data_IF_977185161952
#
_entry.id   IF_977185161952
#
_cell.length_a   1.000
_cell.length_b   1.000
_cell.length_c   1.000
_cell.angle_alpha   90.00
_cell.angle_beta   90.00
_cell.angle_gamma   90.00
#
_symmetry.space_group_name_H-M   'P 1'
#
loop_
_entity.id
_entity.type
_entity.pdbx_description
1 polymer ?
#
# COMPACT_ATOMS: atom_id res chain seq x y z
N UNK A 1 1.94 6.56 32.05
CA UNK A 1 1.07 6.28 31.25
C UNK A 1 0.82 6.67 29.68
N UNK A 2 0.55 5.81 28.55
CA UNK A 2 -0.06 6.33 27.73
C UNK A 2 -0.85 6.66 27.25
N UNK A 3 -1.27 7.58 26.89
CA UNK A 3 -2.42 8.90 26.22
C UNK A 3 -2.50 7.91 24.76
N UNK A 4 -3.60 7.19 24.75
CA UNK A 4 -4.19 6.25 23.18
C UNK A 4 -5.62 6.64 23.46
N UNK A 5 -6.10 6.46 22.40
CA UNK A 5 -7.63 6.37 21.99
C UNK A 5 -7.99 4.74 21.57
N UNK A 6 -9.31 4.24 21.70
CA UNK A 6 -9.48 3.13 21.66
C UNK A 6 -9.42 2.81 20.06
N UNK A 7 -9.76 3.53 19.26
CA UNK A 7 -9.60 3.40 17.78
C UNK A 7 -8.32 3.12 17.24
N UNK A 8 -7.19 4.00 17.88
CA UNK A 8 -6.09 3.78 17.88
C UNK A 8 -5.75 2.33 18.23
N UNK A 9 -6.52 1.88 19.19
CA UNK A 9 -5.49 0.28 20.01
C UNK A 9 -6.43 -0.33 18.97
N UNK A 10 -7.28 -0.43 18.76
CA UNK A 10 -8.10 -1.39 17.42
C UNK A 10 -7.02 -1.27 15.93
N UNK A 11 -6.83 -0.27 15.51
CA UNK A 11 -5.97 -0.20 14.42
C UNK A 11 -4.61 -0.97 14.38
N UNK A 12 -4.06 -0.55 15.62
CA UNK A 12 -2.78 -1.68 15.96
C UNK A 12 -3.03 -2.78 16.09
N UNK A 13 -3.96 -3.15 16.49
CA UNK A 13 -4.37 -4.80 17.03
C UNK A 13 -4.91 -5.76 15.72
N UNK A 14 -5.58 -4.71 14.67
CA UNK A 14 -5.43 -5.25 12.82
C UNK A 14 -3.90 -5.19 12.25
N UNK A 15 -3.50 -4.17 12.34
CA UNK A 15 -1.92 -4.32 11.80
C UNK A 15 -1.01 -5.09 12.56
N UNK A 16 -1.08 -5.60 13.69
CA UNK A 16 -0.43 -6.98 14.43
C UNK A 16 -0.97 -8.11 13.64
N UNK A 17 -1.80 -8.05 12.74
CA UNK A 17 -2.30 -9.36 12.39
C UNK A 17 -2.15 -11.00 13.49
N UNK A 18 -2.95 -10.44 13.98
CA UNK A 18 -2.99 -11.73 15.10
C UNK A 18 -1.80 -12.04 16.40
N UNK A 19 -0.81 -11.11 16.19
CA UNK A 19 0.42 -10.89 17.00
C UNK A 19 0.15 -10.11 18.23
N UNK A 20 0.54 -10.75 19.11
CA UNK A 20 0.16 -9.52 20.61
C UNK A 20 1.72 -9.03 20.52
N UNK A 21 3.09 -9.95 19.86
CA UNK A 21 4.13 -8.95 20.12
C UNK A 21 4.51 -8.34 18.89
N UNK A 22 4.16 -8.28 17.86
CA UNK A 22 4.16 -6.94 16.62
C UNK A 22 3.66 -6.03 16.78
N UNK A 23 1.80 -6.06 17.91
CA UNK A 23 1.22 -5.04 18.45
C UNK A 23 1.84 -4.09 19.57
N UNK A 24 2.42 -4.91 20.24
CA UNK A 24 3.56 -4.22 21.41
C UNK A 24 4.53 -3.70 20.58
N UNK A 25 5.18 -4.24 19.46
CA UNK A 25 6.89 -3.94 18.87
C UNK A 25 5.76 -2.38 18.28
N UNK A 26 4.72 -2.25 17.47
CA UNK A 26 4.22 -1.15 16.88
C UNK A 26 3.90 -0.09 17.83
N UNK A 27 3.23 -0.39 18.94
CA UNK A 27 3.27 0.71 19.70
C UNK A 27 4.13 1.40 20.21
N UNK A 28 5.01 0.68 20.77
CA UNK A 28 6.97 1.23 21.37
C UNK A 28 7.23 2.24 20.29
N UNK A 29 7.51 1.64 18.67
CA UNK A 29 7.38 2.50 17.83
C UNK A 29 6.64 4.24 17.56
N UNK A 30 5.06 3.85 17.86
CA UNK A 30 4.57 4.92 17.74
C UNK A 30 4.57 5.84 19.25
N UNK A 31 5.19 4.99 20.06
CA UNK A 31 5.76 6.09 21.94
C UNK A 31 6.78 6.69 21.42
N UNK A 32 7.78 6.28 20.57
CA UNK A 32 8.83 6.63 20.48
C UNK A 32 8.77 8.58 19.77
N UNK A 33 7.40 8.14 18.64
CA UNK A 33 7.94 9.23 17.60
C UNK A 33 6.56 10.61 18.27
N UNK A 34 5.89 10.21 18.95
CA UNK A 34 5.32 11.21 19.88
C UNK A 34 4.98 11.11 21.35
N UNK A 35 5.05 12.40 21.76
CA UNK A 35 5.04 12.63 23.45
C UNK A 35 3.59 13.11 23.87
N UNK A 36 2.55 13.00 22.96
CA UNK A 36 1.37 13.18 22.52
C UNK A 36 0.23 12.03 22.94
N UNK A 37 -1.02 12.07 23.02
CA UNK A 37 -1.80 10.98 22.65
C UNK A 37 -1.65 10.57 21.13
N UNK A 38 -1.80 9.20 21.45
CA UNK A 38 -1.85 7.90 20.32
C UNK A 38 -3.52 8.01 19.64
N UNK A 39 -3.42 8.66 18.61
CA UNK A 39 -5.10 8.74 17.60
C UNK A 39 -4.96 8.00 16.63
N UNK A 40 -5.81 7.95 16.43
CA UNK A 40 -5.96 6.64 14.97
C UNK A 40 -5.48 7.48 13.52
N UNK A 41 -5.80 8.28 13.63
CA UNK A 41 -5.32 9.34 12.65
C UNK A 41 -3.66 9.17 12.28
N UNK A 42 -3.16 9.65 13.58
CA UNK A 42 -1.85 9.67 13.98
C UNK A 42 -1.19 8.00 13.67
N UNK A 43 -1.36 6.89 14.17
CA UNK A 43 -1.14 5.26 13.85
C UNK A 43 -1.48 5.49 12.42
N UNK A 44 -2.62 5.90 11.37
CA UNK A 44 -2.67 5.40 10.55
C UNK A 44 -1.56 6.06 9.17
N UNK A 45 -1.36 7.30 9.63
CA UNK A 45 0.26 8.04 8.88
C UNK A 45 1.77 7.89 9.24
N UNK A 46 1.99 7.15 10.10
CA UNK A 46 2.83 6.56 10.26
C UNK A 46 2.98 5.39 9.83
N UNK A 47 1.58 4.34 9.79
CA UNK A 47 1.86 3.18 9.05
C UNK A 47 1.49 3.28 7.54
N UNK A 48 1.40 4.62 7.45
CA UNK A 48 1.55 5.20 5.76
C UNK A 48 0.24 4.36 5.28
N UNK A 49 -0.97 4.13 6.38
CA UNK A 49 -2.49 3.62 5.84
C UNK A 49 -3.14 4.46 5.18
N UNK A 50 -3.84 4.59 4.15
CA UNK A 50 -4.82 5.63 3.71
C UNK A 50 -6.30 6.07 4.88
N UNK A 51 -6.92 6.99 4.49
CA UNK A 51 -7.91 7.36 5.13
C UNK A 51 -9.00 6.92 4.93
N UNK A 52 -9.84 6.47 5.71
CA UNK A 52 -11.36 5.82 5.30
C UNK A 52 -12.06 6.58 4.06
N UNK A 53 -12.01 7.87 4.04
CA UNK A 53 -12.79 8.57 3.27
C UNK A 53 -11.87 8.38 1.78
N UNK A 54 -10.52 8.32 1.30
CA UNK A 54 -10.18 8.23 0.38
C UNK A 54 -10.30 6.68 0.22
N UNK A 55 -10.75 5.64 0.53
CA UNK A 55 -10.54 4.09 0.24
C UNK A 55 -12.32 3.88 -0.29
N UNK A 56 -13.23 4.57 0.37
CA UNK A 56 -14.69 4.93 0.12
C UNK A 56 -14.58 5.48 -1.24
N UNK A 57 -13.95 6.63 -1.45
CA UNK A 57 -13.76 7.14 -2.62
C UNK A 57 -13.18 6.43 -3.66
N UNK A 58 -12.36 5.32 -3.75
CA UNK A 58 -12.22 4.47 -4.94
C UNK A 58 -12.93 3.38 -4.64
N UNK A 59 -13.78 2.78 -3.94
CA UNK A 59 -14.90 1.78 -3.74
C UNK A 59 -15.72 2.90 -4.58
N UNK A 60 -16.68 3.76 -4.30
CA UNK A 60 -16.95 4.74 -5.46
C UNK A 60 -17.13 4.71 -7.01
N UNK A 61 -15.53 5.52 -7.41
CA UNK A 61 -15.59 5.32 -8.39
C UNK A 61 -15.37 4.67 -8.86
N UNK A 62 -14.55 3.45 -8.56
CA UNK A 62 -14.84 1.88 -8.66
C UNK A 62 -16.30 1.36 -9.27
N UNK A 63 -17.36 1.88 -8.36
CA UNK A 63 -18.89 1.42 -8.69
C UNK A 63 -19.54 2.52 -10.02
N UNK A 64 -18.91 3.47 -9.55
CA UNK A 64 -19.12 4.45 -11.08
C UNK A 64 -18.76 4.51 -12.56
N UNK A 65 -17.57 3.52 -12.17
CA UNK A 65 -16.48 2.88 -13.21
C UNK A 65 -15.81 4.65 -13.68
N UNK A 66 -15.48 5.60 -12.77
CA UNK A 66 -14.58 6.74 -13.16
C UNK A 66 -13.21 6.31 -13.12
N UNK A 67 -12.75 6.07 -13.94
CA UNK A 67 -11.28 6.17 -14.30
C UNK A 67 -10.73 6.93 -13.74
N UNK A 68 -11.17 8.43 -14.00
CA UNK A 68 -10.43 9.61 -13.67
C UNK A 68 -9.85 10.26 -12.36
N UNK A 69 -11.25 9.89 -11.67
CA UNK A 69 -11.77 10.39 -10.34
C UNK A 69 -10.73 8.92 -9.31
N UNK A 70 -10.59 7.62 -9.78
CA UNK A 70 -9.61 6.23 -9.13
C UNK A 70 -8.48 6.96 -9.22
N UNK A 71 -7.64 7.34 -10.42
CA UNK A 71 -6.49 7.68 -11.08
C UNK A 71 -5.86 9.15 -10.05
N UNK A 72 -6.72 10.08 -9.63
CA UNK A 72 -7.02 11.14 -9.00
C UNK A 72 -6.84 11.01 -7.60
N UNK A 73 -7.41 10.03 -6.98
CA UNK A 73 -7.40 9.31 -5.61
C UNK A 73 -5.65 8.68 -5.53
N UNK A 74 -5.93 7.67 -6.01
CA UNK A 74 -4.45 7.12 -6.08
C UNK A 74 -3.31 7.91 -6.06
N UNK A 75 -2.95 9.19 -6.70
CA UNK A 75 -2.35 9.87 -7.18
C UNK A 75 -2.16 10.99 -5.86
N UNK A 76 -3.31 11.19 -4.82
CA UNK A 76 -3.82 11.78 -3.95
C UNK A 76 -2.56 10.85 -2.35
N UNK A 77 -3.34 9.94 -2.63
CA UNK A 77 -2.66 8.48 -1.31
C UNK A 77 -1.43 8.51 -2.10
N UNK A 78 -0.62 8.69 -2.70
CA UNK A 78 0.99 8.32 -3.13
C UNK A 78 1.73 9.39 -2.76
N UNK A 79 0.85 10.43 -2.76
CA UNK A 79 1.47 11.93 -2.34
C UNK A 79 1.19 12.36 -1.05
N UNK A 80 0.52 11.51 -0.60
CA UNK A 80 0.08 11.86 1.09
C UNK A 80 1.06 10.43 2.16
N UNK A 81 1.88 9.72 1.11
CA UNK A 81 2.45 8.84 1.73
C UNK A 81 2.00 7.04 1.65
N UNK A 82 0.85 6.66 1.27
CA UNK A 82 0.34 5.82 1.03
C UNK A 82 0.50 5.38 -0.23
N UNK A 83 1.66 3.85 -0.40
CA UNK A 83 2.09 3.61 -1.09
C UNK A 83 0.55 2.44 -1.95
N UNK A 84 0.31 1.99 -3.50
CA UNK A 84 -0.62 1.93 -3.94
C UNK A 84 -0.34 0.30 -3.59
N UNK A 85 0.74 -0.93 -2.88
CA UNK A 85 0.74 -1.89 -2.35
C UNK A 85 -0.32 -1.83 -1.17
N UNK A 86 -0.54 -0.84 -0.38
CA UNK A 86 -0.76 -0.48 0.93
C UNK A 86 -2.70 -0.51 0.49
N UNK A 87 -2.62 0.53 -0.11
CA UNK A 87 -4.27 0.94 -0.68
C UNK A 87 -5.00 -0.54 -1.27
N UNK A 88 -4.31 -1.23 -1.83
CA UNK A 88 -4.51 -2.89 -2.50
C UNK A 88 -5.54 -3.61 -1.29
N UNK A 89 -4.16 -3.71 -0.17
CA UNK A 89 -4.09 -4.37 0.84
C UNK A 89 -5.43 -3.81 1.28
N UNK A 90 -5.68 -2.48 2.08
CA UNK A 90 -6.90 -2.06 2.41
C UNK A 90 -8.24 -2.37 1.27
N UNK A 91 -8.09 -1.75 0.54
CA UNK A 91 -9.18 -2.28 -0.61
C UNK A 91 -9.88 -3.52 -0.28
N UNK A 92 -8.71 -4.45 -0.49
CA UNK A 92 -9.05 -6.11 -0.65
C UNK A 92 -9.65 -6.19 0.80
N UNK A 93 -9.26 -5.83 2.10
CA UNK A 93 -9.95 -5.72 3.65
C UNK A 93 -11.63 -5.53 3.22
N UNK A 94 -11.84 -4.05 2.72
CA UNK A 94 -13.09 -4.28 2.66
C UNK A 94 -14.07 -4.27 1.74
N UNK A 95 -13.31 -4.96 0.56
CA UNK A 95 -14.21 -5.52 -0.28
C UNK A 95 -14.31 -6.96 0.29
N UNK A 96 -13.98 -7.75 0.84
CA UNK A 96 -13.42 -9.01 1.21
C UNK A 96 -14.83 -8.75 2.47
N UNK A 97 -14.57 -7.75 3.19
CA UNK A 97 -15.86 -7.64 3.93
C UNK A 97 -17.75 -7.40 3.25
N UNK A 98 -17.50 -6.48 1.95
CA UNK A 98 -19.15 -6.11 1.48
C UNK A 98 -19.19 -7.09 0.60
N UNK A 99 -18.46 -8.19 0.13
CA UNK A 99 -18.59 -8.55 -0.97
C UNK A 99 -19.54 -9.66 -0.80
N UNK A 100 -20.41 -9.72 0.36
CA UNK A 100 -21.52 -10.46 0.76
C UNK A 100 -22.66 -10.15 0.51
N UNK A 101 -22.55 -8.56 0.22
CA UNK A 101 -23.65 -7.82 0.35
C UNK A 101 -23.93 -7.29 -0.81
N UNK A 102 -22.76 -6.71 -1.43
CA UNK A 102 -22.04 -6.27 -3.20
C UNK A 102 -21.43 -7.56 -3.81
N UNK A 103 -21.99 -8.06 -4.73
CA UNK A 103 -21.66 -9.27 -5.54
C UNK A 103 -20.61 -8.09 -6.88
N UNK A 104 -20.40 -7.16 -6.59
CA UNK A 104 -19.87 -6.30 -8.24
C UNK A 104 -18.69 -6.06 -7.22
N UNK A 105 -18.25 -6.47 -6.16
CA UNK A 105 -16.93 -6.34 -6.01
C UNK A 105 -16.14 -7.43 -6.10
N UNK A 106 -16.37 -8.80 -6.57
CA UNK A 106 -15.81 -9.76 -7.11
C UNK A 106 -15.10 -9.81 -8.38
N UNK A 107 -15.03 -9.26 -9.32
CA UNK A 107 -14.16 -8.75 -10.36
C UNK A 107 -12.78 -7.66 -9.76
N UNK A 108 -13.12 -7.14 -8.72
CA UNK A 108 -12.13 -6.09 -8.17
C UNK A 108 -11.11 -7.10 -7.20
N UNK A 109 -12.06 -7.90 -6.29
CA UNK A 109 -11.16 -8.86 -5.43
C UNK A 109 -10.39 -9.87 -6.43
N UNK A 110 -10.45 -9.96 -7.35
CA UNK A 110 -9.72 -11.34 -7.97
C UNK A 110 -8.43 -10.07 -8.45
N UNK A 111 -8.78 -8.66 -9.05
CA UNK A 111 -7.81 -8.10 -9.40
C UNK A 111 -6.88 -7.43 -8.32
N UNK A 112 -7.22 -7.26 -7.27
CA UNK A 112 -6.58 -6.76 -6.10
C UNK A 112 -5.67 -7.77 -5.72
N UNK A 113 -5.73 -9.29 -5.76
CA UNK A 113 -4.51 -10.17 -5.09
C UNK A 113 -3.25 -10.12 -5.99
N UNK A 114 -3.62 -9.53 -7.34
CA UNK A 114 -2.46 -9.57 -8.22
C UNK A 114 -1.64 -7.99 -8.25
N UNK A 115 -2.39 -7.43 -7.23
CA UNK A 115 -1.33 -6.06 -7.03
C UNK A 115 -0.19 -5.89 -6.42
N UNK A 116 -0.18 -6.41 -5.64
CA UNK A 116 1.17 -6.68 -4.57
C UNK A 116 2.28 -7.17 -5.05
N UNK A 117 1.51 -8.00 -5.79
CA UNK A 117 3.29 -9.02 -6.81
C UNK A 117 3.52 -7.96 -8.10
N UNK A 118 2.62 -7.09 -8.72
CA UNK A 118 3.06 -6.55 -9.85
C UNK A 118 4.16 -5.88 -9.62
N UNK A 119 5.12 -6.15 -10.92
CA UNK A 119 6.34 -4.92 -10.89
C UNK A 119 5.58 -3.65 -10.60
N UNK A 120 4.84 -2.91 -11.01
CA UNK A 120 3.84 -1.91 -11.30
C UNK A 120 2.80 -1.82 -10.78
N UNK A 121 2.66 -1.78 -9.10
CA UNK A 121 1.64 -1.91 -8.45
C UNK A 121 0.45 -0.40 -8.62
N UNK A 122 1.00 0.60 -9.07
CA UNK A 122 0.20 1.74 -9.17
C UNK A 122 -0.80 1.12 -10.51
N UNK A 123 0.02 0.93 -11.19
CA UNK A 123 -0.20 0.89 -12.67
C UNK A 123 -1.67 -0.27 -12.47
N UNK A 124 -1.47 -1.76 -11.59
CA UNK A 124 -2.10 -2.54 -11.39
C UNK A 124 -3.25 -2.53 -10.71
N UNK A 125 -2.90 -1.49 -9.74
CA UNK A 125 -4.44 -1.17 -8.75
C UNK A 125 -5.06 -0.19 -9.96
N UNK A 126 -4.90 0.33 -11.15
CA UNK A 126 -5.86 1.45 -11.47
C UNK A 126 -6.41 0.61 -12.53
N UNK A 127 -5.73 -0.14 -12.95
CA UNK A 127 -6.27 -1.46 -14.22
C UNK A 127 -7.35 -2.29 -13.38
N UNK A 128 -6.86 -2.82 -12.10
CA UNK A 128 -7.84 -3.45 -10.76
C UNK A 128 -8.96 -2.16 -11.15
N UNK A 129 -9.28 -1.20 -10.49
CA UNK A 129 -10.65 -0.44 -10.60
C UNK A 129 -11.13 -0.25 -11.91
N UNK A 130 -10.43 -0.27 -13.02
CA UNK A 130 -10.72 0.03 -14.37
C UNK A 130 -11.78 -1.18 -14.71
N UNK A 131 -11.62 -2.48 -14.20
CA UNK A 131 -12.08 -3.68 -14.55
C UNK A 131 -13.21 -3.35 -14.84
N UNK A 132 -14.62 -2.84 -13.78
CA UNK A 132 -15.79 -2.64 -13.97
C UNK A 132 -16.16 -1.90 -15.77
N UNK A 133 -15.29 -1.16 -16.20
CA UNK A 133 -15.37 -0.04 -17.31
C UNK A 133 -15.22 -1.17 -18.48
N UNK A 134 -14.75 -2.43 -18.23
CA UNK A 134 -14.09 -3.06 -19.54
C UNK A 134 -15.00 -3.37 -19.86
N UNK A 135 -15.57 -3.65 -21.17
CA UNK A 135 -16.72 -4.82 -21.89
C UNK A 135 -15.66 -6.12 -21.56
N UNK A 136 -16.44 -7.72 -21.67
CA UNK A 136 -15.67 -8.23 -21.76
C UNK A 136 -15.07 -8.54 -23.24
N UNK A 137 -13.76 -8.31 -23.58
CA UNK A 137 -12.92 -8.51 -25.21
C UNK A 137 -13.57 -9.33 -25.85
N UNK A 138 -14.26 -8.98 -26.47
CA UNK A 138 -15.48 -10.28 -27.55
C UNK A 138 -14.67 -10.87 -28.09
N UNK A 139 -14.98 -11.98 -27.98
CA UNK A 139 -15.16 -13.04 -28.63
C UNK A 139 -13.58 -13.85 -29.41
N UNK A 140 -13.03 -15.01 -29.49
CA UNK A 140 -11.82 -15.36 -29.88
C UNK A 140 -12.30 -15.11 -31.38
N UNK A 141 -11.44 -14.31 -32.67
CA UNK A 141 -11.27 -14.08 -34.04
C UNK A 141 -11.95 -15.37 -34.87
N UNK A 142 -13.62 -14.94 -34.87
CA UNK A 142 -14.39 -15.81 -36.10
C UNK A 142 -13.24 -15.73 -37.00
N UNK A 143 -12.63 -16.46 -37.87
CA UNK A 143 -11.94 -16.90 -38.96
C UNK A 143 -13.06 -16.60 -39.88
N UNK A 144 -13.43 -15.27 -40.78
CA UNK A 144 -13.99 -15.39 -41.70
C UNK A 144 -13.90 -16.83 -42.80
N UNK A 145 -14.49 -18.13 -42.67
CA UNK A 145 -14.97 -19.43 -43.50
C UNK A 145 -15.40 -18.76 -44.83
N UNK A 146 -14.92 -19.13 -45.64
CA UNK A 146 -15.08 -18.76 -47.21
C UNK A 146 -16.58 -19.27 -47.45
N UNK A 147 -17.39 -18.44 -48.23
CA UNK A 147 -19.06 -18.54 -48.24
C UNK A 147 -18.47 -19.59 -49.07
N UNK A 148 -19.44 -21.05 -49.15
CA UNK A 148 -19.27 -21.91 -50.18
C UNK A 148 -21.13 -21.03 -50.87
N UNK A 149 -20.54 -20.75 -51.98
CA UNK A 149 -22.18 -20.63 -53.24
C UNK A 149 -22.63 -21.34 -53.10
N UNK A 150 -23.84 -21.66 -52.34
CA UNK A 150 -25.28 -22.17 -53.13
C UNK A 150 -25.42 -22.21 -54.02
N UNK A 151 -25.09 -23.07 -54.96
CA UNK A 151 -25.91 -23.36 -56.09
C UNK A 151 -26.67 -24.49 -56.17
N UNK A 152 -27.90 -24.18 -56.99
CA UNK A 152 -28.88 -25.14 -56.77
C UNK A 152 -28.92 -26.11 -57.37
N UNK A 153 -29.90 -27.23 -56.69
CA UNK A 153 -29.93 -28.73 -56.94
C UNK A 153 -30.03 -28.85 -58.13
N UNK A 154 -29.85 -29.90 -58.79
CA UNK A 154 -30.68 -30.96 -59.72
C UNK A 154 -30.64 -32.43 -59.37
N UNK A 155 -31.16 -32.80 -59.17
CA UNK A 155 -31.86 -33.94 -58.83
C UNK A 155 -31.72 -35.17 -59.91
N UNK A 156 -30.60 -36.08 -59.36
CA UNK A 156 -31.09 -37.28 -60.49
C UNK A 156 -30.47 -38.91 -59.20
N UNK A 157 -31.88 -40.00 -59.34
CA UNK A 157 -31.39 -40.86 -58.93
C UNK A 157 -30.65 -41.82 -59.05
N UNK A 158 -29.92 -42.50 -58.50
CA UNK A 158 -29.94 -44.14 -58.08
C UNK A 158 -29.14 -44.65 -56.77
N UNK A 159 -30.05 -45.32 -56.01
CA UNK A 159 -30.32 -46.75 -55.17
C UNK A 159 -28.60 -47.81 -55.45
N UNK A 160 -28.93 -48.55 -54.38
CA UNK A 160 -28.34 -48.84 -52.86
C UNK A 160 -27.19 -49.67 -52.79
N UNK A 161 -26.33 -49.72 -51.42
CA UNK A 161 -25.73 -50.67 -50.96
C UNK A 161 -25.36 -50.32 -49.26
N UNK A 162 -25.47 -51.26 -48.81
CA UNK A 162 -25.22 -50.86 -47.12
C UNK A 162 -24.04 -51.58 -46.86
N UNK A 163 -23.81 -52.33 -45.69
CA UNK A 163 -23.25 -51.46 -44.19
C UNK A 163 -21.97 -52.48 -43.73
N UNK A 164 -21.27 -51.40 -42.69
CA UNK A 164 -20.52 -52.06 -41.27
C UNK A 164 -19.97 -50.32 -40.60
N UNK A 165 -21.04 -50.48 -39.53
CA UNK A 165 -20.67 -51.48 -38.14
C UNK A 165 -19.24 -51.13 -37.53
N UNK A 166 -18.81 -50.70 -36.55
CA UNK A 166 -19.26 -50.19 -34.95
C UNK A 166 -18.47 -49.11 -34.47
N UNK A 167 -19.05 -48.94 -33.50
CA UNK A 167 -18.43 -47.98 -32.17
C UNK A 167 -18.26 -49.03 -30.80
N UNK A 168 -17.68 -48.78 -29.74
CA UNK A 168 -16.80 -48.14 -29.39
C UNK A 168 -15.55 -48.90 -28.07
N UNK A 169 -15.23 -47.98 -27.61
CA UNK A 169 -14.80 -48.39 -26.21
C UNK A 169 -12.99 -47.33 -25.72
N UNK A 170 -13.61 -46.59 -24.99
CA UNK A 170 -12.33 -46.52 -23.83
C UNK A 170 -12.67 -47.14 -22.48
N UNK A 171 -11.55 -47.50 -21.50
CA UNK A 171 -10.34 -46.46 -21.35
C UNK A 171 -9.12 -46.84 -20.52
N UNK A 172 -8.67 -46.17 -19.97
CA UNK A 172 -7.57 -46.34 -18.26
C UNK A 172 -6.21 -46.71 -18.24
N UNK A 173 -5.79 -45.38 -17.95
CA UNK A 173 -4.67 -45.48 -16.59
C UNK A 173 -3.39 -46.14 -16.93
N UNK A 174 -2.29 -45.46 -16.50
CA UNK A 174 -1.20 -45.99 -16.47
C UNK A 174 -0.30 -44.94 -15.62
N UNK A 175 -0.21 -44.57 -14.04
CA UNK A 175 0.88 -44.85 -13.51
C UNK A 175 1.92 -45.71 -13.58
N UNK A 176 3.16 -45.43 -12.93
CA UNK A 176 3.74 -46.16 -11.65
C UNK A 176 4.81 -45.12 -10.89
N UNK A 177 5.01 -45.10 -9.36
CA UNK A 177 6.22 -44.78 -8.52
C UNK A 177 7.14 -45.87 -8.78
N UNK A 178 8.44 -45.30 -9.08
CA UNK A 178 9.54 -46.03 -8.10
C UNK A 178 10.10 -45.30 -7.15
N UNK A 179 10.37 -45.31 -5.96
CA UNK A 179 11.42 -45.03 -5.00
C UNK A 179 13.11 -45.42 -5.30
N UNK A 180 13.92 -45.16 -4.95
CA UNK A 180 14.62 -45.75 -3.87
C UNK A 180 15.65 -44.58 -2.96
N UNK A 181 15.74 -45.41 -1.78
CA UNK A 181 16.68 -44.84 -1.09
C UNK A 181 18.25 -44.80 -1.28
N UNK A 182 18.93 -43.93 0.06
CA UNK A 182 20.30 -44.11 0.59
C UNK A 182 21.22 -43.25 0.67
N UNK A 183 21.13 -41.94 1.43
CA UNK A 183 21.49 -42.57 3.12
C UNK A 183 22.80 -42.37 3.17
N UNK A 184 23.18 -41.56 4.37
CA UNK A 184 24.78 -40.92 5.76
C UNK A 184 25.52 -40.49 4.95
N UNK A 185 26.24 -39.86 5.73
CA UNK A 185 26.51 -39.11 6.97
C UNK A 185 27.75 -38.31 6.81
N UNK A 186 27.43 -36.83 7.97
CA UNK A 186 28.71 -36.42 8.99
C UNK A 186 29.86 -35.86 7.86
N UNK A 187 30.27 -34.54 8.72
CA UNK A 187 30.57 -34.10 10.36
C UNK A 187 31.33 -32.78 10.30
N UNK A 188 30.88 -31.66 11.51
CA UNK A 188 31.24 -31.00 12.31
C UNK A 188 33.14 -30.28 11.35
N UNK A 189 32.86 -28.89 12.20
CA UNK A 189 33.75 -28.23 12.66
C UNK A 189 33.62 -26.62 12.62
N UNK A 190 32.93 -26.26 13.12
CA UNK A 190 33.65 -25.06 14.73
C UNK A 190 34.06 -23.83 14.15
N UNK A 191 33.86 -22.81 14.79
CA UNK A 191 34.73 -21.79 16.00
C UNK A 191 34.60 -19.85 14.96
N UNK A 192 34.68 -18.95 15.87
CA UNK A 192 34.95 -17.76 15.68
C UNK A 192 34.08 -16.74 16.26
N UNK A 193 33.76 -16.91 17.19
CA UNK A 193 33.25 -15.23 18.45
C UNK A 193 35.40 -15.45 19.00
N UNK A 194 35.57 -14.56 19.35
CA UNK A 194 36.34 -13.84 20.72
C UNK A 194 35.31 -12.69 21.34
N UNK A 195 35.48 -12.75 22.78
CA UNK A 195 34.95 -11.54 23.61
C UNK A 195 35.95 -10.75 24.83
N UNK A 196 35.75 -9.84 25.57
CA UNK A 196 36.51 -9.45 26.54
C UNK A 196 37.44 -8.37 25.70
N UNK A 197 38.03 -6.76 26.70
CA UNK A 197 37.11 -6.63 28.06
C UNK A 197 37.53 -5.78 28.40
N UNK A 198 37.23 -4.87 29.67
CA UNK A 198 36.74 -3.72 30.16
C UNK A 198 37.53 -2.53 30.70
N UNK A 199 37.24 -1.71 30.76
CA UNK A 199 38.21 -1.10 31.82
C UNK A 199 36.94 0.44 32.44
N UNK A 200 36.85 0.74 33.53
CA UNK A 200 35.95 2.01 34.36
C UNK A 200 36.83 3.20 33.92
N UNK A 201 35.62 4.30 34.02
CA UNK A 201 35.75 5.45 34.91
C UNK A 201 34.54 6.31 34.82
N UNK A 202 34.38 6.44 36.28
CA UNK A 202 33.89 7.61 37.09
C UNK A 202 33.06 8.50 36.74
N UNK A 203 31.80 8.62 37.74
CA UNK A 203 31.53 9.99 38.21
C UNK A 203 32.28 11.04 37.84
N UNK A 204 31.29 12.29 37.28
CA UNK A 204 31.34 13.60 37.76
C UNK A 204 30.74 14.70 36.43
N UNK A 205 29.65 15.68 36.66
CA UNK A 205 29.01 15.94 37.93
C UNK A 205 28.30 16.94 36.73
N UNK A 206 27.20 17.23 37.88
CA UNK A 206 26.18 18.10 37.35
C UNK A 206 26.75 19.65 37.04
N UNK A 207 25.65 20.52 36.06
CA UNK A 207 25.90 21.59 37.37
C UNK A 207 24.04 21.96 36.60
N UNK A 208 23.36 22.24 38.03
CA UNK A 208 22.68 23.46 38.56
C UNK A 208 22.96 24.55 38.19
N UNK A 209 22.51 25.24 37.69
CA UNK A 209 22.28 27.04 38.17
C UNK A 209 21.03 27.01 37.70
N UNK A 210 20.32 27.54 38.37
CA UNK A 210 19.30 28.18 38.75
C UNK A 210 19.26 30.28 37.97
N UNK A 211 18.56 30.65 38.13
CA UNK A 211 18.27 32.06 38.29
C UNK A 211 18.78 33.39 36.93
N UNK A 212 17.40 33.90 36.60
CA UNK A 212 17.01 35.00 35.99
C UNK A 212 18.67 36.15 35.86
N UNK A 213 18.41 36.55 34.52
CA UNK A 213 18.04 38.01 34.13
C UNK A 213 17.93 38.01 33.05
N UNK A 214 16.89 38.95 32.80
CA UNK A 214 16.72 40.09 32.17
C UNK A 214 17.78 40.49 30.78
N UNK A 215 17.50 40.44 29.94
CA UNK A 215 18.42 41.29 28.76
C UNK A 215 18.32 40.74 27.24
N UNK A 216 17.47 41.54 26.72
CA UNK A 216 17.12 41.14 25.10
C UNK A 216 18.50 41.65 24.56
N UNK A 217 18.78 40.91 24.04
CA UNK A 217 19.85 41.81 22.66
C UNK A 217 18.14 41.77 21.46
N UNK A 218 17.48 43.16 21.25
CA UNK A 218 16.74 43.15 20.08
C UNK A 218 18.14 42.93 18.73
N UNK A 219 18.00 42.48 17.73
CA UNK A 219 18.13 42.17 16.44
C UNK A 219 17.53 41.17 15.27
N UNK A 220 16.25 41.98 14.87
CA UNK A 220 15.52 41.37 13.93
C UNK A 220 16.58 42.17 12.56
N UNK A 221 17.10 41.02 11.77
CA UNK A 221 17.35 41.39 10.26
C UNK A 221 15.53 41.34 9.74
N UNK A 222 15.14 42.78 8.96
CA UNK A 222 14.18 42.56 8.42
C UNK A 222 13.44 41.21 7.53
N UNK A 223 12.28 40.86 7.52
CA UNK A 223 11.54 39.99 7.04
C UNK A 223 11.62 40.09 5.55
N UNK A 224 12.32 38.97 5.20
CA UNK A 224 12.03 38.56 3.60
C UNK A 224 11.43 38.07 3.68
N UNK A 225 10.02 38.56 3.32
CA UNK A 225 8.80 38.29 2.59
C UNK A 225 8.73 36.81 2.17
N UNK A 226 8.97 35.33 2.72
CA UNK A 226 8.60 34.40 2.03
C UNK A 226 7.39 34.23 1.79
N UNK A 227 7.09 33.79 0.55
CA UNK A 227 5.11 33.60 -0.08
C UNK A 227 5.31 32.74 0.58
N UNK A 228 4.73 32.70 2.01
CA UNK A 228 4.18 31.10 2.77
C UNK A 228 3.04 30.16 1.93
N UNK A 229 2.19 31.49 1.79
CA UNK A 229 0.61 30.65 0.94
C UNK A 229 0.47 30.17 -0.07
N UNK A 230 1.63 30.08 -0.79
CA UNK A 230 1.93 29.86 -2.47
C UNK A 230 2.91 28.44 -1.83
N UNK A 231 3.90 28.60 -0.89
CA UNK A 231 4.94 27.29 -0.71
C UNK A 231 3.57 26.25 -0.22
N UNK A 232 2.99 26.78 0.54
CA UNK A 232 1.67 25.92 1.25
C UNK A 232 1.20 25.13 0.52
N UNK A 233 0.18 25.83 -0.90
CA UNK A 233 -0.41 25.54 -2.04
C UNK A 233 0.76 24.57 -3.18
N UNK A 234 1.94 24.38 -3.27
CA UNK A 234 2.95 24.17 -3.98
C UNK A 234 2.99 22.71 -3.03
N UNK A 235 3.30 22.64 -1.84
CA UNK A 235 3.02 20.72 -0.80
C UNK A 235 2.16 20.57 -1.30
N UNK A 236 1.69 19.73 -2.34
CA UNK A 236 0.63 18.63 -2.95
C UNK A 236 0.27 17.97 -1.64
N UNK A 237 1.22 17.07 -0.78
CA UNK A 237 0.66 16.26 0.80
C UNK A 237 -0.28 17.14 1.46
N UNK A 238 -1.34 16.47 1.39
CA UNK A 238 -2.47 17.23 2.53
C UNK A 238 -1.73 17.02 4.17
N UNK A 239 -0.97 16.26 4.59
CA UNK A 239 -0.93 15.44 5.74
C UNK A 239 0.54 16.71 6.11
N UNK A 240 1.57 16.42 4.93
CA UNK A 240 2.42 17.31 5.49
C UNK A 240 1.80 19.25 5.49
N UNK A 241 0.63 19.37 4.64
CA UNK A 241 0.55 20.86 4.67
C UNK A 241 -0.23 21.13 6.19
N UNK A 242 -0.99 20.33 6.91
CA UNK A 242 -1.68 20.27 7.67
C UNK A 242 -0.48 20.94 8.92
N UNK A 243 0.74 20.21 9.27
CA UNK A 243 2.14 20.66 9.76
C UNK A 243 2.70 21.42 9.44
N UNK A 244 2.46 22.13 8.24
CA UNK A 244 3.39 23.46 7.77
C UNK A 244 2.78 24.69 8.34
N UNK A 245 1.14 24.34 8.24
CA UNK A 245 0.48 25.61 8.49
C UNK A 245 0.47 25.84 9.77
N UNK A 246 0.86 24.76 10.73
CA UNK A 246 0.89 25.42 12.15
C UNK A 246 2.42 25.75 12.44
N UNK A 247 3.57 25.13 11.87
CA UNK A 247 5.05 25.46 11.80
C UNK A 247 5.74 26.82 11.94
N UNK A 248 6.16 26.71 12.51
CA UNK A 248 6.74 28.90 12.46
C UNK A 248 8.03 28.82 11.42
N UNK A 249 8.40 29.60 10.86
CA UNK A 249 9.67 29.58 9.58
C UNK A 249 10.27 30.99 9.32
N UNK A 250 11.10 30.82 9.24
CA UNK A 250 11.92 32.05 8.95
C UNK A 250 12.63 31.97 7.88
N UNK A 251 12.92 33.07 7.01
CA UNK A 251 13.82 33.05 5.45
C UNK A 251 14.54 33.83 5.67
N UNK A 252 15.92 33.53 5.23
CA UNK A 252 17.21 34.72 5.48
C UNK A 252 17.43 34.73 4.07
N UNK A 253 16.72 34.62 3.32
CA UNK A 253 16.80 34.90 1.59
C UNK A 253 17.29 34.10 0.75
N UNK A 254 17.93 32.84 1.71
CA UNK A 254 18.88 32.04 0.64
C UNK A 254 17.72 30.46 1.20
N UNK A 255 18.04 30.20 2.15
CA UNK A 255 17.11 29.14 3.32
C UNK A 255 16.01 29.53 4.19
N UNK A 256 15.09 28.87 4.24
CA UNK A 256 13.93 28.31 4.42
C UNK A 256 14.15 27.49 5.81
N UNK A 257 14.37 28.16 6.57
CA UNK A 257 14.53 27.35 8.34
C UNK A 257 13.04 27.23 8.56
N UNK A 258 11.89 26.04 8.73
CA UNK A 258 10.97 25.37 9.00
C UNK A 258 11.32 24.87 10.73
N UNK A 259 10.49 25.40 11.68
CA UNK A 259 10.19 25.29 12.71
C UNK A 259 9.30 23.80 13.04
N UNK A 260 9.28 22.62 12.70
CA UNK A 260 8.44 21.47 12.85
C UNK A 260 8.18 21.38 14.40
N UNK A 261 9.07 21.95 14.92
CA UNK A 261 8.63 21.84 16.39
C UNK A 261 8.78 20.24 17.11
N UNK A 262 7.84 19.24 16.57
CA UNK A 262 8.28 17.98 17.10
C UNK A 262 8.76 16.89 15.82
N UNK A 263 9.19 15.82 16.88
CA UNK A 263 9.81 14.99 15.53
C UNK A 263 8.86 14.31 14.79
N UNK A 264 7.24 14.39 15.28
CA UNK A 264 6.67 13.49 13.90
C UNK A 264 5.83 14.44 12.78
N UNK A 265 5.89 16.01 13.31
CA UNK A 265 5.57 16.53 12.67
C UNK A 265 7.11 16.73 11.49
N UNK A 266 8.36 16.81 11.63
CA UNK A 266 9.13 17.03 10.90
C UNK A 266 9.23 15.69 10.29
N UNK A 267 9.18 14.42 10.44
CA UNK A 267 9.06 13.55 9.57
C UNK A 267 8.11 13.46 8.47
N UNK A 268 6.56 14.37 8.95
CA UNK A 268 5.81 14.35 7.86
C UNK A 268 6.47 15.65 7.02
N UNK A 269 6.97 17.03 7.20
CA UNK A 269 7.41 17.41 6.11
C UNK A 269 8.71 17.03 5.53
N UNK A 270 9.67 16.57 6.36
CA UNK A 270 10.66 15.99 5.42
C UNK A 270 9.91 15.02 4.20
N UNK A 271 9.05 14.15 4.30
CA UNK A 271 8.54 13.35 3.22
C UNK A 271 8.10 13.70 2.27
N UNK A 272 6.89 15.08 2.48
CA UNK A 272 6.63 15.88 2.01
C UNK A 272 7.20 16.97 0.84
N UNK A 273 8.65 16.73 1.06
CA UNK A 273 9.15 18.18 0.23
C UNK A 273 9.97 17.37 -0.90
N UNK A 274 10.22 17.85 -1.64
CA UNK A 274 10.50 17.31 -3.24
C UNK A 274 12.02 17.82 -2.95
N UNK A 275 12.92 16.29 -2.98
CA UNK A 275 14.99 16.18 -2.88
C UNK A 275 14.85 17.16 -4.56
#
# INVERSE_FOLDING_TARGET
>A
KIAITPDALELIAEQGKGSFRDSISLLDQLRSLSDETIDRAMVAEVLGLAQDELVEGLLAAYATADIGHAAQLIDEAEAAGTPAELLAEQLLGIARQRVVEDAALLPLLDKLLAVPRAGWPRIALLTALASRAAPPVAAPHRQPSPATVSEPVASYTHSPAAPSQTSPVAPSSGSPRQETDGAAASSAGQSGTPSASAADYTSAKQPSVSVANDETPTTSPDPVDFPWEQFLDAVGAVGARTYLAKAGHAFDGQTLMIYAGKKFAKMQIDRALPT
#
